data_IF_215971374547
#
_entry.id   IF_215971374547
#
_cell.length_a   1.000
_cell.length_b   1.000
_cell.length_c   1.000
_cell.angle_alpha   90.00
_cell.angle_beta   90.00
_cell.angle_gamma   90.00
#
_symmetry.space_group_name_H-M   'P 1'
#
loop_
_entity.id
_entity.type
_entity.pdbx_description
1 polymer ?
#
# COMPACT_ATOMS: atom_id res chain seq x y z
N UNK A 1 11.17 -37.10 42.59
CA UNK A 1 12.08 -36.17 41.60
C UNK A 1 11.33 -35.86 40.77
N UNK A 2 10.40 -34.16 40.62
CA UNK A 2 9.40 -34.02 39.71
C UNK A 2 10.15 -33.82 38.07
N UNK A 3 9.28 -34.69 37.01
CA UNK A 3 10.11 -33.73 35.72
C UNK A 3 9.60 -32.18 35.72
N UNK A 4 10.76 -31.66 35.60
CA UNK A 4 9.85 -30.13 35.04
C UNK A 4 8.98 -30.15 33.71
N UNK A 5 8.33 -29.99 33.57
CA UNK A 5 7.26 -28.73 32.29
C UNK A 5 8.39 -28.10 31.43
N UNK A 6 8.63 -28.50 29.65
CA UNK A 6 9.13 -27.76 29.07
C UNK A 6 8.69 -26.32 29.00
N UNK A 7 9.59 -25.45 29.32
CA UNK A 7 9.34 -24.22 29.38
C UNK A 7 8.68 -23.97 27.86
N UNK A 8 7.37 -23.19 28.33
CA UNK A 8 6.84 -23.08 27.31
C UNK A 8 7.08 -21.36 27.04
N UNK A 9 7.96 -21.25 25.58
CA UNK A 9 8.46 -20.20 25.15
C UNK A 9 7.91 -19.16 24.96
N UNK A 10 7.28 -18.25 25.16
CA UNK A 10 6.24 -17.19 24.80
C UNK A 10 7.21 -16.34 23.61
N UNK A 11 6.89 -17.32 22.52
CA UNK A 11 7.04 -16.27 21.21
C UNK A 11 6.21 -14.88 20.14
N UNK A 12 7.54 -13.76 20.73
CA UNK A 12 6.46 -12.58 20.22
C UNK A 12 5.90 -12.32 19.02
N UNK A 13 6.85 -12.92 18.04
CA UNK A 13 6.05 -12.75 16.42
C UNK A 13 6.52 -13.68 15.67
N UNK A 14 6.07 -13.88 14.45
CA UNK A 14 6.79 -14.71 13.17
C UNK A 14 5.98 -14.11 12.20
N UNK A 15 6.82 -13.99 10.98
CA UNK A 15 6.37 -13.30 9.84
C UNK A 15 7.11 -14.80 8.87
N UNK A 16 6.04 -14.86 8.26
CA UNK A 16 6.56 -16.39 7.49
C UNK A 16 5.62 -15.69 6.11
N UNK A 17 6.70 -15.28 4.66
CA UNK A 17 6.37 -14.73 3.64
C UNK A 17 6.22 -15.93 2.24
N UNK A 18 4.97 -15.43 1.85
CA UNK A 18 4.25 -15.90 1.00
C UNK A 18 5.55 -17.15 0.18
N UNK A 19 6.30 -16.75 -0.34
CA UNK A 19 7.42 -17.94 -0.85
C UNK A 19 7.91 -19.16 0.33
N UNK A 20 7.86 -18.35 1.54
CA UNK A 20 8.05 -19.37 2.63
C UNK A 20 6.39 -20.34 2.82
N UNK A 21 5.53 -19.68 2.92
CA UNK A 21 4.67 -20.61 2.46
C UNK A 21 3.95 -21.74 1.67
N UNK A 22 4.63 -20.93 0.43
CA UNK A 22 4.38 -21.73 -0.98
C UNK A 22 5.60 -23.25 -0.98
N UNK A 23 6.74 -22.91 -0.23
CA UNK A 23 7.45 -23.80 0.21
C UNK A 23 7.55 -24.55 0.92
N UNK A 24 6.78 -24.53 2.00
CA UNK A 24 6.43 -25.14 3.37
C UNK A 24 5.27 -26.46 2.20
N UNK A 25 4.45 -25.71 1.72
CA UNK A 25 3.33 -26.50 1.08
C UNK A 25 3.81 -27.73 0.44
N UNK A 26 5.20 -27.29 -0.33
CA UNK A 26 5.58 -28.36 -1.04
C UNK A 26 6.87 -29.25 -0.38
N UNK A 27 6.95 -28.71 0.47
CA UNK A 27 8.29 -29.23 0.76
C UNK A 27 8.34 -30.46 2.51
N UNK A 28 6.47 -29.74 3.19
CA UNK A 28 6.00 -30.50 3.74
C UNK A 28 6.04 -32.45 3.62
N UNK A 29 6.18 -33.22 4.74
CA UNK A 29 6.06 -34.74 4.01
C UNK A 29 4.46 -35.09 4.02
N UNK A 30 4.10 -35.23 3.24
CA UNK A 30 2.69 -35.56 3.02
C UNK A 30 2.38 -36.87 3.98
N UNK A 31 0.88 -36.88 4.82
CA UNK A 31 0.64 -37.82 5.05
C UNK A 31 1.63 -38.07 7.13
N UNK A 32 2.21 -37.24 6.98
CA UNK A 32 2.48 -36.62 8.69
C UNK A 32 2.57 -35.82 9.35
N UNK A 33 1.55 -36.44 10.44
CA UNK A 33 0.77 -35.15 11.06
C UNK A 33 1.70 -34.25 12.19
N UNK A 34 2.83 -34.16 12.43
CA UNK A 34 3.72 -33.27 12.76
C UNK A 34 5.24 -33.74 12.56
N UNK A 35 5.93 -32.28 11.77
CA UNK A 35 7.74 -32.81 12.04
C UNK A 35 8.32 -31.10 13.17
N UNK A 36 8.87 -31.89 13.51
CA UNK A 36 10.39 -30.93 14.57
C UNK A 36 11.35 -30.43 13.24
N UNK A 37 11.43 -28.82 13.20
CA UNK A 37 11.89 -28.19 12.51
C UNK A 37 13.21 -27.60 12.92
N UNK A 38 14.17 -27.52 13.13
CA UNK A 38 15.34 -26.38 13.87
C UNK A 38 15.02 -25.32 13.10
N UNK A 39 15.22 -24.57 13.28
CA UNK A 39 14.62 -22.89 13.34
C UNK A 39 16.49 -21.66 14.18
N UNK A 40 16.42 -20.76 13.80
CA UNK A 40 17.07 -19.66 14.44
C UNK A 40 16.69 -18.59 14.67
N UNK A 41 16.88 -18.48 16.16
CA UNK A 41 16.33 -17.39 16.73
C UNK A 41 17.65 -16.50 17.09
N UNK A 42 17.18 -15.63 16.90
CA UNK A 42 18.29 -13.75 17.11
C UNK A 42 18.26 -13.54 18.35
N UNK A 43 19.14 -13.39 19.23
CA UNK A 43 18.91 -13.25 20.65
C UNK A 43 19.27 -11.41 20.73
N UNK A 44 18.63 -10.89 19.97
CA UNK A 44 18.79 -9.24 20.32
C UNK A 44 16.94 -9.40 19.69
N UNK A 45 16.46 -9.32 18.76
CA UNK A 45 15.13 -8.67 18.29
C UNK A 45 14.23 -10.34 19.02
N UNK A 46 14.93 -11.50 19.40
CA UNK A 46 13.48 -12.54 19.48
C UNK A 46 13.27 -13.25 18.33
N UNK A 47 13.78 -12.59 17.02
CA UNK A 47 13.18 -13.13 15.70
C UNK A 47 13.29 -14.36 15.02
N UNK A 48 12.43 -15.34 14.76
CA UNK A 48 12.75 -16.90 14.40
C UNK A 48 13.15 -16.46 12.82
N UNK A 49 13.97 -17.04 12.08
CA UNK A 49 14.24 -17.19 10.66
C UNK A 49 13.75 -18.30 10.32
N UNK A 50 13.23 -18.69 8.87
CA UNK A 50 12.90 -19.78 8.43
C UNK A 50 14.04 -20.31 7.66
N UNK A 51 14.86 -20.96 7.62
CA UNK A 51 16.52 -21.37 7.20
C UNK A 51 15.86 -21.65 5.54
N UNK A 52 15.51 -21.25 4.60
CA UNK A 52 15.40 -21.87 2.92
C UNK A 52 16.68 -23.01 3.09
N UNK A 53 16.17 -24.42 2.34
CA UNK A 53 17.11 -25.20 1.82
C UNK A 53 16.42 -25.52 0.49
N UNK A 54 17.47 -25.49 -0.74
CA UNK A 54 16.67 -26.33 -2.05
C UNK A 54 16.48 -27.82 -1.58
N UNK A 55 16.77 -28.60 -0.85
CA UNK A 55 16.69 -30.01 -0.10
C UNK A 55 15.46 -30.62 0.31
N UNK A 56 14.50 -29.60 0.77
CA UNK A 56 13.07 -29.87 1.25
C UNK A 56 13.11 -29.77 3.05
N UNK A 57 12.48 -29.82 3.48
CA UNK A 57 12.17 -29.81 4.59
C UNK A 57 13.15 -30.79 5.56
N UNK A 58 14.04 -29.92 6.68
CA UNK A 58 14.84 -30.54 7.46
C UNK A 58 14.30 -30.96 8.88
N UNK A 59 14.78 -31.98 9.23
CA UNK A 59 13.81 -32.29 10.65
C UNK A 59 14.84 -32.81 11.44
N UNK A 60 14.67 -33.11 12.90
CA UNK A 60 15.01 -33.41 13.85
C UNK A 60 14.58 -34.68 14.06
N UNK A 61 15.86 -35.78 14.69
CA UNK A 61 15.26 -36.90 14.65
C UNK A 61 16.49 -37.45 16.11
N UNK A 62 15.89 -38.62 16.38
CA UNK A 62 17.12 -38.97 17.63
C UNK A 62 16.72 -38.22 18.58
N UNK A 63 15.54 -37.46 19.27
CA UNK A 63 15.29 -36.77 20.16
C UNK A 63 15.66 -35.55 20.04
N UNK A 64 15.77 -35.09 18.75
CA UNK A 64 16.27 -33.54 18.98
C UNK A 64 17.53 -33.24 18.79
N UNK A 65 18.31 -34.45 18.41
CA UNK A 65 20.31 -34.35 18.29
C UNK A 65 20.49 -34.38 17.00
N UNK A 66 19.89 -34.45 16.13
CA UNK A 66 20.14 -35.03 14.73
C UNK A 66 19.40 -34.53 13.42
N UNK A 67 20.15 -33.54 12.50
CA UNK A 67 18.92 -32.83 11.39
C UNK A 67 19.42 -33.59 10.31
N UNK A 68 17.92 -34.29 9.90
CA UNK A 68 18.25 -34.76 8.58
C UNK A 68 17.26 -34.31 7.38
N UNK A 69 18.02 -33.84 6.53
CA UNK A 69 17.19 -33.47 5.53
C UNK A 69 16.08 -34.51 4.62
N UNK A 70 15.00 -33.98 3.58
CA UNK A 70 14.14 -35.19 2.91
C UNK A 70 15.15 -36.41 2.36
N UNK A 71 15.83 -35.99 1.81
CA UNK A 71 16.27 -37.46 1.22
C UNK A 71 17.69 -37.96 2.25
N UNK A 72 17.31 -37.94 3.65
CA UNK A 72 18.31 -38.83 4.59
C UNK A 72 19.40 -38.15 4.77
N UNK A 73 20.37 -37.34 3.79
CA UNK A 73 21.15 -36.29 4.10
C UNK A 73 21.44 -35.94 5.68
N UNK A 74 22.55 -36.32 6.00
CA UNK A 74 22.64 -35.20 7.82
C UNK A 74 23.08 -34.19 7.04
N UNK A 75 22.58 -32.72 8.11
CA UNK A 75 22.93 -31.72 7.62
C UNK A 75 23.74 -31.31 9.41
N UNK A 76 24.12 -29.73 9.00
CA UNK A 76 24.62 -29.39 10.56
C UNK A 76 24.46 -27.56 10.15
N UNK A 77 24.23 -27.12 11.29
CA UNK A 77 24.07 -26.01 11.99
C UNK A 77 24.48 -24.95 11.03
N UNK A 78 25.93 -25.38 10.30
CA UNK A 78 26.75 -24.70 9.54
C UNK A 78 25.99 -24.06 8.41
N UNK A 79 25.02 -25.04 7.83
CA UNK A 79 24.64 -25.33 6.71
C UNK A 79 23.50 -24.21 6.52
N UNK A 80 22.83 -24.18 7.88
CA UNK A 80 21.85 -23.16 7.88
C UNK A 80 22.50 -21.90 8.11
N UNK A 81 23.69 -21.26 8.77
CA UNK A 81 23.80 -20.22 9.09
C UNK A 81 24.40 -19.77 7.85
N UNK A 82 24.59 -20.61 6.48
CA UNK A 82 25.28 -19.99 5.38
C UNK A 82 24.16 -19.38 4.79
N UNK A 83 22.97 -19.73 4.87
CA UNK A 83 21.74 -18.72 4.11
C UNK A 83 20.54 -18.29 4.79
N UNK A 84 20.53 -18.20 6.55
CA UNK A 84 20.20 -17.57 6.69
C UNK A 84 20.67 -15.98 7.06
N UNK A 85 19.27 -15.19 6.82
CA UNK A 85 19.82 -13.63 7.10
C UNK A 85 18.96 -12.53 7.82
N UNK A 86 19.31 -12.23 8.74
CA UNK A 86 18.60 -11.27 10.01
C UNK A 86 17.60 -10.72 9.37
N UNK A 87 16.44 -10.99 9.91
CA UNK A 87 14.58 -9.79 9.59
C UNK A 87 15.35 -8.51 9.45
N UNK A 88 16.46 -7.84 10.57
CA UNK A 88 16.62 -6.82 10.29
C UNK A 88 18.08 -6.32 9.96
N UNK A 89 18.71 -5.50 9.87
CA UNK A 89 19.95 -5.05 9.29
C UNK A 89 20.52 -4.47 10.56
N UNK A 90 19.56 -3.88 11.31
CA UNK A 90 20.43 -3.64 12.94
C UNK A 90 20.53 -5.12 13.93
N UNK A 91 20.07 -6.21 13.61
CA UNK A 91 20.69 -7.56 14.04
C UNK A 91 21.76 -8.06 13.50
N UNK A 92 22.36 -7.68 12.04
CA UNK A 92 23.02 -7.84 11.92
C UNK A 92 25.06 -7.75 12.75
N UNK A 93 25.27 -9.16 12.54
CA UNK A 93 26.38 -9.87 13.61
C UNK A 93 25.79 -10.22 14.64
N UNK A 94 24.91 -10.53 15.62
CA UNK A 94 23.98 -10.76 15.67
C UNK A 94 24.13 -12.32 16.11
N UNK A 95 24.40 -12.98 17.46
CA UNK A 95 24.89 -14.54 17.55
C UNK A 95 23.08 -15.14 17.06
N UNK A 96 23.24 -16.16 16.43
CA UNK A 96 21.73 -16.58 16.82
C UNK A 96 21.46 -17.69 17.08
N UNK A 97 20.53 -18.49 17.76
CA UNK A 97 20.42 -19.77 18.66
C UNK A 97 19.88 -20.72 17.69
N UNK A 98 20.01 -22.21 17.88
CA UNK A 98 19.28 -22.99 17.17
C UNK A 98 17.84 -23.43 18.36
N UNK A 99 16.86 -23.40 17.78
CA UNK A 99 15.60 -23.94 18.36
C UNK A 99 14.99 -24.68 17.81
N UNK A 100 13.74 -25.42 18.10
CA UNK A 100 13.34 -26.54 17.52
C UNK A 100 11.64 -25.94 17.90
N UNK A 101 11.25 -26.26 16.45
CA UNK A 101 9.67 -26.05 16.60
C UNK A 101 8.89 -26.94 15.62
N UNK A 102 7.84 -27.14 16.22
CA UNK A 102 6.97 -28.32 15.91
C UNK A 102 6.31 -27.58 14.95
N UNK A 103 6.26 -28.19 13.70
CA UNK A 103 4.82 -27.70 12.51
C UNK A 103 3.65 -28.79 12.46
N UNK A 104 2.71 -28.56 12.29
CA UNK A 104 1.56 -29.55 12.13
C UNK A 104 1.17 -29.12 11.29
N UNK A 105 0.72 -30.41 10.02
CA UNK A 105 0.10 -30.37 8.72
C UNK A 105 -1.16 -29.72 8.88
N UNK A 106 -2.05 -29.40 9.82
CA UNK A 106 -3.15 -28.44 9.74
C UNK A 106 -2.75 -27.31 9.60
N UNK A 107 -1.50 -26.78 10.26
CA UNK A 107 -1.26 -25.19 10.37
C UNK A 107 -0.48 -24.53 8.90
N UNK A 108 0.11 -25.81 8.30
CA UNK A 108 0.69 -25.83 6.87
C UNK A 108 -0.33 -25.13 6.03
N UNK A 109 -1.51 -26.22 6.06
CA UNK A 109 -2.84 -26.13 5.53
C UNK A 109 -3.36 -24.39 5.70
N UNK A 110 -3.30 -24.30 6.88
CA UNK A 110 -4.24 -22.92 7.29
C UNK A 110 -3.42 -21.65 6.29
N UNK A 111 -2.37 -22.17 6.29
CA UNK A 111 -1.24 -20.95 5.89
C UNK A 111 -1.24 -20.84 4.25
N UNK A 112 -1.34 -22.07 3.65
CA UNK A 112 -1.90 -22.15 2.46
C UNK A 112 -2.90 -21.53 2.02
N UNK A 113 -4.01 -21.84 2.20
CA UNK A 113 -5.35 -21.76 2.36
C UNK A 113 -5.20 -19.88 2.80
N UNK A 114 -4.64 -19.53 3.17
CA UNK A 114 -4.47 -18.03 3.76
C UNK A 114 -3.52 -17.28 2.78
N UNK A 115 -3.05 -17.66 2.06
CA UNK A 115 -2.14 -17.65 0.50
C UNK A 115 -2.89 -17.04 -0.58
N UNK A 116 -3.24 -15.48 -0.93
CA UNK A 116 -3.44 -15.20 -1.71
C UNK A 116 -3.49 -16.27 -3.42
N UNK A 117 -4.42 -16.95 -3.85
CA UNK A 117 -3.96 -17.82 -4.77
C UNK A 117 -4.41 -16.62 -6.03
N UNK A 118 -3.51 -16.71 -7.06
CA UNK A 118 -3.47 -15.72 -8.41
C UNK A 118 -4.32 -16.74 -8.93
N UNK A 119 -5.44 -16.38 -9.52
CA UNK A 119 -6.62 -17.31 -10.91
C UNK A 119 -5.44 -17.92 -12.06
N UNK A 120 -5.15 -19.26 -11.98
CA UNK A 120 -4.58 -20.30 -12.78
C UNK A 120 -5.48 -19.70 -14.56
N UNK A 121 -4.50 -18.76 -15.15
CA UNK A 121 -5.15 -18.47 -16.54
C UNK A 121 -5.07 -20.11 -17.55
N UNK A 122 -6.13 -20.52 -17.31
CA UNK A 122 -6.03 -21.91 -18.39
C UNK A 122 -6.11 -21.45 -19.66
N UNK A 123 -5.28 -21.43 -20.40
CA UNK A 123 -5.05 -21.26 -21.72
C UNK A 123 -5.71 -21.88 -22.84
N UNK A 124 -6.54 -22.80 -22.11
CA UNK A 124 -7.47 -23.70 -23.53
C UNK A 124 -8.97 -23.14 -23.49
N UNK A 125 -9.48 -21.61 -22.88
CA UNK A 125 -10.86 -21.46 -23.10
C UNK A 125 -10.99 -19.96 -23.57
N UNK A 126 -10.04 -20.07 -24.18
CA UNK A 126 -10.08 -18.62 -24.93
C UNK A 126 -10.70 -18.58 -26.24
N UNK A 127 -11.05 -19.58 -26.57
CA UNK A 127 -11.91 -19.74 -27.91
C UNK A 127 -13.35 -19.56 -27.76
N UNK A 128 -14.09 -19.70 -26.72
CA UNK A 128 -15.56 -20.08 -26.77
C UNK A 128 -16.39 -18.93 -26.29
N UNK A 129 -15.87 -18.07 -26.12
CA UNK A 129 -17.25 -16.66 -25.81
C UNK A 129 -16.51 -15.14 -26.65
N UNK A 130 -17.54 -14.92 -27.30
CA UNK A 130 -17.40 -13.76 -28.07
C UNK A 130 -17.75 -12.94 -27.35
N UNK A 131 -16.69 -12.28 -26.27
CA UNK A 131 -16.51 -11.51 -25.28
C UNK A 131 -15.58 -9.87 -25.89
N UNK A 132 -17.02 -9.61 -26.36
CA UNK A 132 -15.98 -7.73 -26.96
C UNK A 132 -15.15 -7.21 -25.43
N UNK A 133 -14.03 -7.12 -26.01
CA UNK A 133 -13.02 -5.56 -25.23
C UNK A 133 -13.87 -5.09 -23.96
N UNK A 134 -13.37 -5.81 -22.80
CA UNK A 134 -13.50 -5.02 -21.84
C UNK A 134 -12.86 -5.88 -20.45
N UNK A 135 -11.98 -6.09 -20.48
CA UNK A 135 -10.93 -6.32 -19.21
C UNK A 135 -11.07 -5.47 -18.37
N UNK A 136 -12.31 -5.36 -17.39
CA UNK A 136 -12.26 -4.36 -16.39
C UNK A 136 -11.13 -5.15 -15.52
N UNK A 137 -10.10 -4.60 -15.55
CA UNK A 137 -8.81 -4.50 -14.30
C UNK A 137 -9.89 -4.50 -13.01
N UNK A 138 -9.69 -5.38 -12.07
CA UNK A 138 -9.98 -5.50 -10.63
C UNK A 138 -9.00 -4.36 -9.80
N UNK A 139 -8.98 -3.25 -10.54
CA UNK A 139 -9.03 -1.70 -9.70
C UNK A 139 -10.12 -1.32 -9.27
N UNK A 140 -11.53 -2.20 -9.50
CA UNK A 140 -12.79 -1.41 -8.92
C UNK A 140 -12.77 -1.50 -7.62
N UNK A 141 -11.96 -2.20 -6.84
CA UNK A 141 -12.14 -2.05 -5.52
C UNK A 141 -10.81 -1.07 -4.83
N UNK A 142 -10.31 -0.10 -5.24
CA UNK A 142 -9.22 1.15 -5.35
C UNK A 142 -9.80 1.93 -4.59
N UNK A 143 -9.58 2.21 -3.82
CA UNK A 143 -10.60 3.42 -2.27
C UNK A 143 -10.41 4.48 -3.18
N UNK A 144 -10.75 5.10 -3.90
CA UNK A 144 -11.29 6.50 -4.86
C UNK A 144 -11.59 7.70 -3.89
N UNK A 145 -10.46 7.99 -3.24
CA UNK A 145 -10.48 9.06 -2.47
C UNK A 145 -9.86 10.11 -3.33
N UNK A 146 -10.75 11.09 -4.18
CA UNK A 146 -10.21 12.29 -4.55
C UNK A 146 -9.75 13.33 -3.46
N UNK A 147 -10.27 13.60 -2.83
CA UNK A 147 -10.14 14.38 -1.30
C UNK A 147 -9.07 14.26 -0.41
N UNK A 148 -8.62 13.14 -0.23
CA UNK A 148 -8.12 11.99 0.52
C UNK A 148 -9.09 11.41 1.69
N UNK A 149 -8.61 10.28 2.20
CA UNK A 149 -9.19 9.58 3.53
C UNK A 149 -9.63 10.35 4.62
N UNK A 150 -10.63 10.46 4.80
CA UNK A 150 -11.13 10.86 6.25
C UNK A 150 -11.90 9.83 7.19
N UNK A 151 -11.66 10.06 8.67
CA UNK A 151 -12.48 8.87 9.31
C UNK A 151 -14.26 9.04 9.65
N UNK A 152 -15.11 7.90 8.90
CA UNK A 152 -16.29 8.20 8.69
C UNK A 152 -16.73 8.12 10.66
N UNK A 153 -17.03 9.28 10.93
CA UNK A 153 -17.83 9.44 11.74
C UNK A 153 -18.48 8.33 12.62
N UNK A 154 -18.31 7.86 14.05
CA UNK A 154 -18.86 6.93 14.72
C UNK A 154 -20.12 7.30 14.92
N UNK A 155 -21.29 6.19 14.80
CA UNK A 155 -22.43 5.87 15.27
C UNK A 155 -23.41 6.29 13.60
N UNK A 156 -22.51 7.03 12.73
CA UNK A 156 -23.01 6.94 11.06
C UNK A 156 -23.90 5.40 10.10
N UNK A 157 -23.23 4.28 10.97
CA UNK A 157 -23.55 3.07 10.87
C UNK A 157 -25.05 2.83 11.03
N UNK A 158 -25.99 2.43 9.89
CA UNK A 158 -27.09 1.73 10.21
C UNK A 158 -27.19 0.48 10.98
N UNK A 159 -27.68 0.22 12.01
CA UNK A 159 -28.09 -1.00 13.62
C UNK A 159 -28.17 -2.07 12.11
N UNK A 160 -26.74 -2.41 12.14
CA UNK A 160 -26.69 -3.89 11.21
C UNK A 160 -27.12 -4.86 12.78
N UNK A 161 -27.94 -5.62 12.53
CA UNK A 161 -28.40 -7.04 13.41
C UNK A 161 -27.45 -7.84 14.43
N UNK A 162 -26.40 -7.66 13.67
CA UNK A 162 -25.06 -8.64 14.19
C UNK A 162 -23.85 -7.45 15.10
N UNK A 163 -24.04 -6.58 15.25
CA UNK A 163 -23.01 -5.35 15.64
C UNK A 163 -22.94 -5.17 17.06
N UNK A 164 -22.67 -6.36 17.73
CA UNK A 164 -22.66 -5.80 19.36
C UNK A 164 -21.42 -6.11 19.71
N UNK A 165 -20.32 -4.40 20.35
CA UNK A 165 -19.56 -4.22 21.02
C UNK A 165 -18.23 -4.18 20.02
N UNK A 166 -17.96 -5.50 19.75
CA UNK A 166 -16.20 -5.98 19.23
C UNK A 166 -15.77 -4.76 17.93
N UNK A 167 -16.94 -4.32 17.10
CA UNK A 167 -16.31 -3.59 16.07
C UNK A 167 -15.84 -2.41 16.08
N UNK A 168 -16.22 -1.88 17.37
CA UNK A 168 -15.96 -0.15 17.85
C UNK A 168 -13.91 -0.59 18.32
N UNK A 169 -13.81 -1.19 19.22
CA UNK A 169 -12.60 -1.26 19.57
C UNK A 169 -11.66 -2.34 18.23
N UNK A 170 -12.04 -2.85 17.53
CA UNK A 170 -11.61 -3.56 16.27
C UNK A 170 -10.86 -1.98 14.79
N UNK A 171 -12.05 -1.23 15.18
CA UNK A 171 -11.65 -0.14 14.48
C UNK A 171 -10.61 1.04 15.37
N UNK A 172 -10.75 0.98 16.37
CA UNK A 172 -10.13 1.69 16.88
C UNK A 172 -8.85 1.16 16.71
N UNK A 173 -8.54 0.55 16.89
CA UNK A 173 -7.02 -0.76 16.78
C UNK A 173 -6.19 -0.38 15.58
N UNK A 174 -7.69 -0.67 14.38
CA UNK A 174 -6.86 -0.32 13.03
C UNK A 174 -6.16 1.34 13.02
N UNK A 175 -6.52 1.84 13.74
CA UNK A 175 -6.26 3.65 13.62
C UNK A 175 -5.16 3.52 14.43
N UNK A 176 -5.04 3.19 15.71
CA UNK A 176 -3.86 2.86 16.37
C UNK A 176 -2.19 2.44 15.55
N UNK A 177 -2.95 0.96 14.87
CA UNK A 177 -1.47 0.49 13.64
C UNK A 177 -1.55 1.48 12.51
N UNK A 178 -2.47 2.08 12.31
CA UNK A 178 -2.32 2.94 11.14
C UNK A 178 -1.12 4.28 11.38
N UNK A 179 -1.24 4.76 12.69
CA UNK A 179 -0.22 5.53 13.68
C UNK A 179 1.09 5.16 13.43
N UNK A 180 1.17 3.57 13.95
CA UNK A 180 1.96 3.05 13.93
C UNK A 180 2.96 3.12 12.76
N UNK A 181 2.18 2.65 11.65
CA UNK A 181 2.50 2.43 10.11
C UNK A 181 3.22 3.33 9.75
N UNK A 182 2.73 4.95 9.88
CA UNK A 182 2.94 6.45 9.57
C UNK A 182 4.36 6.55 10.29
N UNK A 183 4.51 6.55 11.28
CA UNK A 183 6.00 6.58 12.54
C UNK A 183 6.84 5.61 12.03
N UNK A 184 6.58 4.49 11.76
CA UNK A 184 7.32 3.77 11.56
C UNK A 184 7.96 3.84 10.27
N UNK A 185 7.18 4.28 9.08
CA UNK A 185 7.81 4.47 7.87
C UNK A 185 8.84 5.86 7.43
N UNK A 186 8.39 6.95 8.53
CA UNK A 186 9.23 7.85 9.01
C UNK A 186 10.50 7.43 8.76
N UNK A 187 10.69 6.80 10.40
CA UNK A 187 11.97 6.03 10.71
C UNK A 187 13.40 5.53 9.80
N UNK A 188 11.82 4.53 8.96
CA UNK A 188 12.75 3.78 7.75
C UNK A 188 13.18 4.60 6.84
N UNK A 189 12.29 5.98 6.20
CA UNK A 189 12.70 6.74 5.51
C UNK A 189 12.22 6.13 4.27
N UNK A 190 10.93 5.47 4.39
CA UNK A 190 10.46 4.74 3.54
C UNK A 190 8.76 5.81 3.15
N UNK A 191 8.40 6.06 1.87
CA UNK A 191 7.05 6.54 1.91
C UNK A 191 6.19 5.61 1.75
N UNK A 192 4.49 6.28 2.19
CA UNK A 192 3.71 5.70 2.36
C UNK A 192 3.10 5.54 1.05
N UNK A 193 1.94 5.25 0.31
CA UNK A 193 1.15 5.65 -0.85
C UNK A 193 -0.60 5.93 0.44
N UNK A 194 -0.79 6.85 0.93
CA UNK A 194 -1.76 6.96 1.95
C UNK A 194 -1.91 8.30 1.69
N UNK A 195 -3.52 8.34 1.08
CA UNK A 195 -3.56 9.89 0.72
C UNK A 195 -4.92 10.62 1.75
N UNK A 196 -4.30 10.66 2.73
CA UNK A 196 -5.19 11.47 4.09
C UNK A 196 -5.61 12.58 3.62
N UNK A 197 -6.79 12.96 3.84
CA UNK A 197 -7.10 14.29 3.80
C UNK A 197 -6.80 15.53 4.91
N UNK A 198 -6.38 16.69 4.17
CA UNK A 198 -5.86 17.71 4.93
C UNK A 198 -6.47 17.77 6.09
N UNK A 199 -7.89 18.17 5.80
CA UNK A 199 -8.61 18.09 7.65
C UNK A 199 -8.23 17.29 8.37
N UNK A 200 -7.99 15.79 8.30
CA UNK A 200 -7.51 14.95 8.91
C UNK A 200 -5.98 15.07 9.58
N UNK A 201 -5.16 14.82 8.68
CA UNK A 201 -3.81 15.91 8.87
C UNK A 201 -3.58 16.99 10.27
N UNK A 202 -4.69 18.01 10.03
CA UNK A 202 -4.68 18.90 10.65
C UNK A 202 -4.88 18.39 12.17
N UNK A 203 -5.98 17.27 12.00
CA UNK A 203 -6.60 16.91 13.75
C UNK A 203 -5.39 15.92 14.08
N UNK A 204 -4.60 15.25 13.30
CA UNK A 204 -3.64 14.39 13.67
C UNK A 204 -2.66 15.34 14.01
N UNK A 205 -2.40 16.91 14.02
CA UNK A 205 -1.39 17.44 14.64
C UNK A 205 -1.91 18.26 15.57
N UNK A 206 -3.23 18.12 16.33
CA UNK A 206 -3.89 18.60 17.37
C UNK A 206 -4.20 19.74 16.70
N UNK A 207 -4.82 20.27 15.74
CA UNK A 207 -5.24 21.41 15.49
C UNK A 207 -6.97 21.08 15.06
N UNK A 208 -7.72 22.37 15.74
CA UNK A 208 -9.02 22.54 16.02
C UNK A 208 -10.01 22.77 14.26
N UNK A 209 -10.31 22.29 13.88
CA UNK A 209 -11.27 22.57 12.91
C UNK A 209 -12.28 23.30 12.47
N UNK A 210 -12.93 23.60 13.84
CA UNK A 210 -14.10 24.84 14.44
C UNK A 210 -13.45 26.26 14.81
N UNK A 211 -12.95 26.58 14.28
CA UNK A 211 -12.70 27.78 14.39
C UNK A 211 -13.07 29.04 14.05
N UNK A 212 -14.13 28.73 13.08
CA UNK A 212 -15.01 29.86 12.29
C UNK A 212 -15.85 28.86 11.36
N UNK A 213 -17.34 28.95 11.56
CA UNK A 213 -18.43 28.24 10.94
C UNK A 213 -18.05 28.00 9.01
N UNK A 214 -17.22 29.33 8.60
CA UNK A 214 -16.75 29.15 6.84
C UNK A 214 -15.84 28.31 6.70
N UNK A 215 -15.09 28.49 7.86
CA UNK A 215 -13.72 27.57 7.43
C UNK A 215 -14.55 26.03 7.99
N UNK A 216 -14.99 25.66 8.76
CA UNK A 216 -15.45 24.32 9.26
C UNK A 216 -16.36 24.02 7.81
N UNK A 217 -17.31 24.66 7.50
CA UNK A 217 -18.06 24.06 6.10
C UNK A 217 -16.95 23.52 4.92
N UNK A 218 -15.91 24.27 4.77
CA UNK A 218 -15.08 24.35 3.73
C UNK A 218 -14.63 22.75 3.98
N UNK A 219 -13.87 22.54 5.16
CA UNK A 219 -13.07 21.19 5.92
C UNK A 219 -14.47 20.19 5.44
N UNK A 220 -15.58 20.49 5.96
CA UNK A 220 -16.83 19.41 5.28
C UNK A 220 -16.88 19.47 4.00
N UNK A 221 -16.68 20.33 3.19
CA UNK A 221 -16.73 20.44 1.78
C UNK A 221 -15.82 19.46 1.09
N UNK A 222 -14.61 19.37 1.46
CA UNK A 222 -13.18 18.58 1.12
C UNK A 222 -13.24 17.17 1.18
N UNK A 223 -13.90 16.80 2.48
CA UNK A 223 -14.37 15.71 2.89
C UNK A 223 -15.91 15.22 2.12
N UNK A 224 -16.77 15.96 2.10
CA UNK A 224 -18.06 15.81 1.40
C UNK A 224 -18.46 16.78 0.90
N UNK A 225 -17.99 16.83 -0.77
CA UNK A 225 -18.53 17.87 -1.05
C UNK A 225 -20.41 18.37 -1.54
N UNK A 226 -20.90 17.09 -1.39
CA UNK A 226 -22.16 17.47 -1.43
C UNK A 226 -23.09 17.83 0.01
N UNK A 227 -22.67 17.09 1.27
CA UNK A 227 -23.28 17.69 2.53
C UNK A 227 -22.36 19.22 2.68
N UNK A 228 -21.09 19.46 2.37
CA UNK A 228 -20.25 20.77 1.82
C UNK A 228 -21.57 21.84 2.12
N UNK A 229 -21.85 21.51 0.43
CA UNK A 229 -22.79 22.45 -0.52
C UNK A 229 -24.24 22.53 0.58
N UNK A 230 -24.38 21.86 0.84
CA UNK A 230 -25.93 21.49 1.43
C UNK A 230 -26.21 22.77 2.81
N UNK A 231 -24.64 22.31 3.37
CA UNK A 231 -24.54 23.48 4.89
C UNK A 231 -24.10 24.98 4.76
N UNK A 232 -23.29 24.62 3.74
CA UNK A 232 -22.99 26.43 3.21
C UNK A 232 -24.52 27.11 2.42
N UNK A 233 -25.29 26.01 2.18
CA UNK A 233 -26.60 27.17 1.37
C UNK A 233 -27.00 27.27 2.67
N UNK A 234 -27.36 26.50 3.73
CA UNK A 234 -27.99 27.04 5.22
C UNK A 234 -27.32 28.17 5.70
N UNK A 235 -25.91 28.18 5.46
CA UNK A 235 -25.53 29.27 6.36
C UNK A 235 -25.49 30.57 5.64
N UNK A 236 -25.58 30.51 4.17
CA UNK A 236 -25.79 31.81 3.66
C UNK A 236 -27.23 32.19 3.86
N UNK A 237 -28.04 31.37 3.41
CA UNK A 237 -29.76 31.47 4.00
C UNK A 237 -30.24 31.53 5.43
N UNK A 238 -29.47 31.68 6.21
CA UNK A 238 -29.82 31.18 7.35
C UNK A 238 -30.49 32.52 8.67
N UNK A 239 -31.01 33.42 7.84
CA UNK A 239 -32.45 34.38 7.91
C UNK A 239 -33.29 34.73 6.98
N UNK A 240 -33.40 33.82 5.99
CA UNK A 240 -34.49 33.41 5.43
C UNK A 240 -35.32 32.47 5.97
N UNK A 241 -36.61 32.64 5.81
CA UNK A 241 -37.51 32.06 6.89
C UNK A 241 -38.28 30.85 5.55
N UNK A 242 -38.00 30.50 4.65
CA UNK A 242 -38.01 29.31 3.53
C UNK A 242 -36.96 28.18 4.00
N UNK A 243 -36.16 28.30 5.09
CA UNK A 243 -35.61 26.96 6.14
C UNK A 243 -37.10 26.47 6.91
N UNK A 244 -37.92 27.27 7.88
CA UNK A 244 -38.33 26.77 8.33
C UNK A 244 -39.83 25.22 7.53
N UNK A 245 -39.55 25.80 5.92
CA UNK A 245 -39.95 25.10 5.08
C UNK A 245 -39.50 23.67 4.74
N UNK A 246 -38.31 24.13 4.99
CA UNK A 246 -37.52 22.41 4.33
C UNK A 246 -37.96 21.05 5.34
N UNK A 247 -38.72 21.44 6.57
CA UNK A 247 -38.72 19.89 6.94
C UNK A 247 -37.37 19.30 7.84
N UNK A 248 -36.34 19.99 7.82
CA UNK A 248 -34.98 19.52 8.75
C UNK A 248 -34.94 19.44 9.98
N UNK A 249 -34.25 18.44 10.58
CA UNK A 249 -34.48 18.12 11.76
C UNK A 249 -33.34 17.84 12.33
N UNK A 250 -32.74 17.98 13.73
CA UNK A 250 -31.53 17.96 14.31
C UNK A 250 -30.86 16.32 14.25
N UNK A 251 -30.91 15.73 12.70
CA UNK A 251 -30.54 14.57 12.71
C UNK A 251 -29.11 14.80 11.81
N UNK A 252 -28.42 14.25 11.80
CA UNK A 252 -27.07 14.34 10.03
C UNK A 252 -27.06 13.81 9.53
N UNK A 253 -27.12 14.03 8.43
CA UNK A 253 -27.86 13.16 6.70
C UNK A 253 -26.57 12.36 6.68
N UNK A 254 -26.14 11.58 5.92
CA UNK A 254 -27.16 10.90 5.47
C UNK A 254 -27.43 9.42 6.25
N UNK A 255 -27.43 9.83 7.77
CA UNK A 255 -27.52 8.90 8.85
C UNK A 255 -29.15 9.37 9.58
N UNK A 256 -29.34 8.23 10.52
CA UNK A 256 -30.39 8.61 11.52
C UNK A 256 -29.67 9.19 12.81
N UNK A 257 -28.11 9.80 12.95
CA UNK A 257 -27.82 9.84 14.08
C UNK A 257 -28.41 11.38 14.79
N UNK A 258 -28.95 11.32 15.68
CA UNK A 258 -29.32 12.61 16.45
C UNK A 258 -28.48 13.51 16.78
N UNK A 259 -28.14 14.74 16.72
CA UNK A 259 -27.45 15.63 16.81
C UNK A 259 -27.41 16.28 18.42
N UNK A 260 -28.41 16.24 19.15
CA UNK A 260 -28.98 16.41 20.52
C UNK A 260 -30.21 15.95 20.78
N UNK A 261 -30.05 15.49 21.97
CA UNK A 261 -31.35 14.81 22.57
C UNK A 261 -33.03 15.64 21.96
N UNK A 262 -33.39 14.17 21.69
CA UNK A 262 -34.68 14.15 20.75
C UNK A 262 -34.63 15.39 19.47
N UNK A 263 -32.98 14.90 19.04
CA UNK A 263 -32.89 16.11 17.89
C UNK A 263 -33.99 15.09 16.51
N UNK A 264 -34.13 14.18 16.73
CA UNK A 264 -35.35 14.03 15.35
C UNK A 264 -37.22 14.49 15.36
N UNK A 265 -37.16 15.26 17.11
CA UNK A 265 -38.56 15.25 17.04
C UNK A 265 -38.34 16.71 16.78
N UNK A 266 -36.94 17.37 16.71
CA UNK A 266 -36.36 18.79 16.65
C UNK A 266 -36.38 19.10 15.48
N UNK A 267 -37.05 20.54 15.11
CA UNK A 267 -37.55 20.79 13.65
C UNK A 267 -36.23 21.79 13.71
N UNK A 268 -35.70 21.86 12.75
CA UNK A 268 -34.31 23.08 12.03
C UNK A 268 -35.43 24.46 11.45
N UNK A 269 -35.03 25.61 12.17
CA UNK A 269 -35.82 26.92 12.01
C UNK A 269 -35.03 27.90 11.89
N UNK A 270 -35.30 28.72 11.14
CA UNK A 270 -34.20 30.58 10.89
C UNK A 270 -33.70 30.78 12.39
N UNK A 271 -34.31 30.68 13.58
CA UNK A 271 -33.86 30.68 15.10
C UNK A 271 -32.74 29.69 15.08
N UNK A 272 -32.99 28.58 14.73
CA UNK A 272 -31.73 27.75 15.59
C UNK A 272 -31.15 26.97 14.20
N UNK A 273 -30.97 27.63 13.17
CA UNK A 273 -30.42 26.67 12.38
C UNK A 273 -29.03 26.93 12.36
N UNK A 274 -28.61 28.18 12.90
CA UNK A 274 -26.74 28.21 13.62
C UNK A 274 -26.51 27.63 14.64
N UNK A 275 -27.61 26.77 15.15
CA UNK A 275 -27.24 25.88 16.29
C UNK A 275 -26.92 24.15 15.86
N UNK A 276 -27.83 24.69 14.55
CA UNK A 276 -28.24 22.69 13.45
C UNK A 276 -26.47 22.72 13.06
N UNK A 277 -26.25 23.56 12.28
CA UNK A 277 -24.70 23.80 11.81
C UNK A 277 -23.57 23.56 12.56
N UNK A 278 -23.63 24.23 14.07
CA UNK A 278 -22.48 24.86 15.12
C UNK A 278 -22.49 22.96 15.41
N UNK A 279 -23.83 22.06 15.55
CA UNK A 279 -23.58 20.82 15.95
C UNK A 279 -23.66 19.74 15.28
N UNK A 280 -23.35 20.11 13.58
CA UNK A 280 -23.00 19.06 12.78
C UNK A 280 -21.82 19.48 12.39
N UNK A 281 -21.08 20.42 12.29
CA UNK A 281 -19.77 20.72 12.23
C UNK A 281 -19.25 20.36 13.24
N UNK A 282 -19.67 20.51 14.57
CA UNK A 282 -18.99 19.77 15.81
C UNK A 282 -18.40 18.31 15.93
N UNK A 283 -20.00 17.42 15.16
CA UNK A 283 -20.20 15.72 15.12
C UNK A 283 -19.33 15.84 14.37
N UNK A 284 -18.85 15.96 12.96
CA UNK A 284 -18.62 15.47 12.04
C UNK A 284 -17.11 15.43 11.94
N UNK A 285 -16.09 17.22 12.55
CA UNK A 285 -15.13 17.28 12.33
C UNK A 285 -14.41 16.85 13.84
N UNK A 286 -15.00 16.68 14.78
CA UNK A 286 -14.33 16.55 16.47
C UNK A 286 -14.85 15.61 16.98
N UNK A 287 -16.12 15.78 17.30
CA UNK A 287 -16.86 14.37 18.50
C UNK A 287 -16.61 13.07 18.23
N UNK A 288 -17.52 12.95 16.97
CA UNK A 288 -17.82 11.32 16.67
C UNK A 288 -16.40 10.94 15.84
N UNK A 289 -15.10 11.68 15.45
CA UNK A 289 -13.62 11.19 14.97
C UNK A 289 -13.13 10.98 15.79
N UNK A 290 -13.03 11.78 17.08
CA UNK A 290 -12.35 11.87 18.13
C UNK A 290 -11.61 11.04 18.98
N UNK A 291 -12.15 9.65 18.92
CA UNK A 291 -11.79 8.13 19.22
C UNK A 291 -10.55 7.71 18.17
N UNK A 292 -10.74 7.88 16.87
CA UNK A 292 -10.25 7.34 16.01
C UNK A 292 -8.88 8.16 15.78
N UNK A 293 -9.12 9.90 16.07
CA UNK A 293 -7.59 11.01 16.11
C UNK A 293 -6.83 10.70 17.22
N UNK A 294 -7.53 10.11 18.07
CA UNK A 294 -6.63 10.07 19.97
C UNK A 294 -6.27 8.17 19.51
N UNK A 295 -6.99 7.60 18.66
CA UNK A 295 -6.28 5.86 18.59
C UNK A 295 -4.78 6.02 17.56
N UNK A 296 -4.59 6.60 16.39
CA UNK A 296 -3.64 7.39 15.37
C UNK A 296 -2.48 7.65 16.15
N UNK A 297 -3.06 8.88 17.08
CA UNK A 297 -1.75 9.61 17.63
C UNK A 297 -0.94 8.79 19.01
N UNK A 298 -2.07 7.63 19.43
CA UNK A 298 -1.65 6.60 20.38
C UNK A 298 -0.71 5.94 19.91
N UNK A 299 -0.72 5.40 18.66
CA UNK A 299 -0.25 4.24 17.58
C UNK A 299 0.91 5.15 17.12
N UNK A 300 0.66 6.56 16.79
CA UNK A 300 2.05 7.16 16.43
C UNK A 300 3.06 7.36 17.44
N UNK A 301 2.75 7.67 18.71
CA UNK A 301 3.53 7.98 19.73
C UNK A 301 4.07 7.19 20.38
N UNK A 302 3.79 5.76 19.94
CA UNK A 302 4.45 4.60 20.92
C UNK A 302 5.61 4.48 19.60
N UNK A 303 5.92 4.85 18.29
CA UNK A 303 7.39 4.77 17.56
C UNK A 303 7.74 6.24 17.68
N UNK A 304 6.90 7.33 17.61
CA UNK A 304 7.98 8.30 17.18
C UNK A 304 7.03 9.72 17.90
N UNK A 305 7.34 10.38 18.62
CA UNK A 305 7.35 11.72 19.54
C UNK A 305 6.47 12.50 18.88
N UNK A 306 4.51 12.80 18.98
CA UNK A 306 4.25 13.22 18.63
C UNK A 306 4.55 14.97 18.09
N UNK A 307 5.30 15.66 18.83
CA UNK A 307 5.55 16.78 17.67
C UNK A 307 6.31 16.38 16.44
N UNK A 308 6.73 15.18 16.24
CA UNK A 308 7.23 15.19 14.82
C UNK A 308 5.75 15.55 13.94
N UNK A 309 4.77 15.15 14.17
CA UNK A 309 3.56 15.52 13.04
C UNK A 309 3.24 17.04 13.02
N UNK A 310 4.10 17.93 14.33
CA UNK A 310 3.54 19.43 13.67
C UNK A 310 5.18 20.13 13.10
N UNK A 311 6.18 18.76 12.67
CA UNK A 311 7.57 19.78 12.19
C UNK A 311 7.30 20.14 10.71
N UNK A 312 6.45 19.58 9.99
CA UNK A 312 5.70 20.02 8.49
C UNK A 312 4.44 20.52 8.74
N UNK A 313 3.81 21.30 7.26
CA UNK A 313 2.34 21.79 7.41
C UNK A 313 1.30 20.60 7.25
N UNK A 314 0.58 20.82 7.38
CA UNK A 314 -0.43 19.70 6.81
C UNK A 314 -0.79 19.37 5.45
N UNK A 315 -0.18 20.19 4.89
CA UNK A 315 0.02 20.36 3.37
C UNK A 315 1.37 19.02 3.16
N UNK A 316 2.42 19.63 3.68
CA UNK A 316 3.77 19.14 3.19
C UNK A 316 3.38 17.79 3.66
N UNK A 317 2.68 17.16 5.01
CA UNK A 317 2.30 15.60 5.27
C UNK A 317 1.66 15.05 4.46
N UNK A 318 0.62 15.79 3.03
CA UNK A 318 -0.12 15.09 2.47
C UNK A 318 0.96 14.76 1.30
N UNK A 319 1.65 16.14 1.01
CA UNK A 319 2.58 15.62 -0.33
C UNK A 319 3.77 14.22 0.24
N UNK A 320 4.32 14.28 1.33
CA UNK A 320 5.21 13.42 2.24
C UNK A 320 4.10 11.56 2.09
N UNK A 321 2.62 11.72 2.22
CA UNK A 321 2.33 10.37 2.57
C UNK A 321 1.61 9.86 0.71
N UNK A 322 1.09 10.95 0.44
CA UNK A 322 0.47 10.16 -1.45
C UNK A 322 1.11 10.81 -2.65
N UNK A 323 1.76 12.26 -2.08
CA UNK A 323 2.23 13.32 -3.25
C UNK A 323 1.08 13.31 -4.48
N UNK A 324 -0.14 14.95 -3.56
CA UNK A 324 -0.78 15.10 -4.45
C UNK A 324 -1.05 15.26 -5.99
N UNK A 325 0.46 16.09 -6.20
CA UNK A 325 0.93 16.50 -7.77
C UNK A 325 0.50 15.36 -8.69
N UNK A 326 0.28 14.16 -8.88
CA UNK A 326 0.14 12.99 -9.10
C UNK A 326 1.04 13.29 -10.71
N UNK A 327 2.01 14.07 -10.94
CA UNK A 327 2.92 14.31 -12.08
C UNK A 327 4.39 13.52 -11.53
N UNK A 328 4.45 13.11 -12.40
CA UNK A 328 6.20 12.75 -12.05
C UNK A 328 7.65 13.20 -12.33
N UNK A 329 7.12 14.31 -13.37
CA UNK A 329 8.24 15.02 -13.80
C UNK A 329 7.89 16.60 -14.31
N UNK A 330 7.29 17.37 -13.38
CA UNK A 330 7.17 18.58 -13.27
C UNK A 330 7.87 19.38 -14.13
N UNK A 331 9.26 19.14 -13.98
CA UNK A 331 10.09 20.46 -14.97
C UNK A 331 9.86 19.47 -16.64
N UNK A 332 8.67 18.61 -16.83
CA UNK A 332 9.07 17.95 -18.13
C UNK A 332 10.14 17.68 -18.91
N UNK A 333 10.42 17.53 -20.22
CA UNK A 333 11.42 17.60 -21.28
C UNK A 333 12.71 17.69 -20.67
N UNK A 334 13.28 18.54 -19.73
CA UNK A 334 14.83 19.06 -19.40
C UNK A 334 15.02 18.15 -18.04
N UNK A 335 13.97 17.74 -17.23
CA UNK A 335 13.69 17.18 -16.02
C UNK A 335 14.06 15.36 -16.84
N UNK A 336 13.24 14.81 -17.08
CA UNK A 336 13.46 13.89 -17.81
C UNK A 336 14.76 13.17 -18.36
N UNK A 337 15.32 14.20 -19.41
CA UNK A 337 16.18 14.35 -20.15
C UNK A 337 17.78 13.97 -18.66
N UNK A 338 17.55 15.27 -17.96
CA UNK A 338 18.65 15.32 -16.99
C UNK A 338 18.59 13.92 -15.68
N UNK A 339 17.61 13.02 -15.76
CA UNK A 339 17.90 12.35 -15.06
C UNK A 339 18.00 11.09 -15.49
N UNK A 340 18.10 10.64 -16.80
CA UNK A 340 18.09 9.63 -17.62
C UNK A 340 19.61 9.28 -18.52
N UNK A 341 20.10 8.20 -17.97
CA UNK A 341 21.32 7.83 -18.93
C UNK A 341 21.08 6.64 -19.77
N UNK A 342 21.92 7.04 -20.79
CA UNK A 342 21.80 6.36 -22.20
C UNK A 342 23.11 4.94 -21.97
N UNK A 343 23.02 4.02 -22.44
CA UNK A 343 24.12 3.04 -22.70
C UNK A 343 23.98 2.43 -24.14
N UNK A 344 24.82 1.31 -23.91
CA UNK A 344 24.51 -0.02 -25.01
C UNK A 344 23.56 0.67 -26.02
N UNK A 345 24.11 1.37 -27.09
CA UNK A 345 23.66 1.54 -28.36
C UNK A 345 22.39 2.57 -28.64
N UNK A 346 22.63 3.50 -27.49
CA UNK A 346 22.36 4.99 -27.30
C UNK A 346 22.85 5.96 -26.78
N UNK A 347 22.73 7.12 -27.35
CA UNK A 347 23.25 8.12 -26.74
C UNK A 347 22.25 9.17 -26.21
N UNK A 348 22.38 10.08 -25.74
CA UNK A 348 21.47 11.23 -25.29
C UNK A 348 20.74 12.14 -26.62
N UNK A 349 21.90 12.31 -28.03
CA UNK A 349 21.53 12.74 -29.13
C UNK A 349 20.84 11.74 -29.94
N UNK A 350 20.55 10.59 -29.42
CA UNK A 350 19.68 9.47 -30.47
C UNK A 350 18.60 10.20 -30.73
N UNK A 351 18.30 10.16 -31.96
CA UNK A 351 16.67 9.99 -32.24
C UNK A 351 15.47 9.41 -31.41
N UNK A 352 15.65 7.94 -31.03
CA UNK A 352 15.16 7.58 -29.82
C UNK A 352 14.82 7.70 -28.47
N UNK A 353 15.70 8.21 -27.87
CA UNK A 353 15.94 9.17 -27.00
C UNK A 353 15.01 10.51 -27.18
N UNK A 354 15.43 10.92 -27.91
CA UNK A 354 14.63 12.26 -28.56
C UNK A 354 12.76 11.99 -28.43
N UNK A 355 12.50 11.39 -28.97
CA UNK A 355 11.34 10.64 -29.23
C UNK A 355 10.61 10.16 -27.62
N UNK A 356 11.69 9.53 -26.79
CA UNK A 356 11.09 9.15 -25.69
C UNK A 356 10.75 10.16 -24.78
N UNK A 357 11.69 10.82 -24.66
CA UNK A 357 11.63 12.04 -24.04
C UNK A 357 10.47 12.97 -23.82
N UNK A 358 10.23 13.36 -25.47
CA UNK A 358 8.95 13.94 -26.02
C UNK A 358 7.73 13.09 -25.36
N UNK A 359 7.54 11.48 -25.74
CA UNK A 359 5.92 10.95 -25.56
C UNK A 359 5.68 10.84 -24.18
N UNK A 360 7.29 10.82 -23.34
CA UNK A 360 7.03 11.09 -21.56
C UNK A 360 6.66 12.42 -21.24
N UNK A 361 6.94 13.26 -21.50
CA UNK A 361 6.81 14.91 -21.25
C UNK A 361 5.64 14.71 -21.82
N UNK A 362 4.77 14.41 -22.99
CA UNK A 362 3.14 14.51 -23.12
C UNK A 362 2.26 13.59 -22.33
N UNK A 363 2.57 12.25 -21.59
CA UNK A 363 1.95 11.53 -20.96
C UNK A 363 0.88 12.08 -19.89
N UNK A 364 -0.56 11.62 -19.87
CA UNK A 364 -1.55 12.13 -18.77
C UNK A 364 -0.77 11.40 -17.16
N UNK A 365 -0.94 12.08 -15.99
CA UNK A 365 -0.30 11.76 -15.11
C UNK A 365 -0.60 10.34 -14.91
N UNK A 366 -1.50 9.83 -14.86
CA UNK A 366 -1.87 8.59 -14.40
C UNK A 366 -1.28 7.33 -15.59
N UNK A 367 -0.71 7.77 -16.81
CA UNK A 367 0.41 6.78 -17.57
C UNK A 367 1.49 7.34 -17.14
N UNK A 368 2.23 8.62 -16.36
CA UNK A 368 3.42 8.90 -16.45
C UNK A 368 3.49 7.72 -14.84
N UNK A 369 2.69 7.47 -14.58
CA UNK A 369 2.49 6.71 -12.64
C UNK A 369 2.94 5.50 -13.38
N UNK A 370 2.20 4.88 -14.15
CA UNK A 370 1.91 3.67 -15.24
C UNK A 370 3.59 3.33 -15.40
N UNK A 371 4.40 4.23 -16.21
CA UNK A 371 5.78 4.01 -16.26
C UNK A 371 6.38 4.28 -15.35
N UNK A 372 6.50 4.56 -14.62
CA UNK A 372 7.61 4.91 -13.52
C UNK A 372 7.33 3.08 -12.61
N UNK A 373 5.79 2.82 -12.45
CA UNK A 373 6.00 1.42 -12.59
C UNK A 373 6.38 0.47 -13.32
N UNK A 374 6.56 0.29 -14.17
CA UNK A 374 7.02 -0.38 -15.45
C UNK A 374 8.15 -0.43 -15.26
N UNK A 375 9.13 0.84 -15.00
CA UNK A 375 10.56 1.14 -15.50
C UNK A 375 11.34 0.23 -13.90
N UNK A 376 10.78 1.21 -12.50
CA UNK A 376 11.13 0.41 -11.24
C UNK A 376 10.21 -0.56 -10.39
N UNK A 377 9.38 -1.09 -10.74
CA UNK A 377 8.30 -1.54 -9.98
C UNK A 377 7.23 -1.15 -8.91
N UNK A 378 7.94 0.59 -9.30
CA UNK A 378 7.09 1.26 -7.63
C UNK A 378 6.38 2.19 -8.37
N UNK A 379 5.47 2.43 -7.19
CA UNK A 379 4.01 3.27 -7.67
C UNK A 379 4.55 5.03 -7.56
N UNK A 380 5.55 4.85 -7.10
CA UNK A 380 6.04 6.65 -6.71
C UNK A 380 7.64 6.67 -6.77
N UNK A 381 8.23 7.56 -7.01
CA UNK A 381 9.54 8.32 -7.46
C UNK A 381 10.06 8.48 -5.76
N UNK A 382 11.13 8.44 -5.81
CA UNK A 382 12.03 8.56 -4.37
C UNK A 382 11.62 10.67 -4.03
N UNK A 383 12.09 10.72 -2.90
CA UNK A 383 12.35 12.28 -2.82
C UNK A 383 12.97 12.93 -3.62
N UNK A 384 12.68 13.85 -4.66
CA UNK A 384 13.54 14.23 -5.26
C UNK A 384 13.32 13.96 -6.70
N UNK A 385 12.67 13.43 -7.14
CA UNK A 385 12.03 12.94 -8.40
C UNK A 385 13.03 11.89 -9.26
N UNK A 386 12.63 11.85 -10.73
CA UNK A 386 13.51 10.78 -11.32
C UNK A 386 14.90 10.79 -11.17
N UNK A 387 15.72 11.89 -11.18
CA UNK A 387 17.04 12.85 -10.30
C UNK A 387 17.87 12.08 -9.27
N UNK A 388 16.95 11.14 -8.07
CA UNK A 388 16.85 10.80 -7.08
C UNK A 388 16.82 9.13 -7.23
N UNK A 389 16.17 8.50 -8.28
CA UNK A 389 17.16 7.05 -8.84
C UNK A 389 17.94 6.33 -8.63
N UNK A 390 18.22 5.22 -7.62
CA UNK A 390 18.88 4.81 -6.94
C UNK A 390 18.77 2.89 -7.61
N UNK A 391 19.13 2.71 -8.63
CA UNK A 391 20.43 3.15 -9.78
C UNK A 391 19.26 4.14 -10.78
N UNK A 392 20.25 4.95 -11.47
CA UNK A 392 19.57 5.72 -12.19
C UNK A 392 18.48 5.40 -13.62
N UNK A 393 17.71 5.85 -14.00
CA UNK A 393 16.77 5.10 -14.99
C UNK A 393 17.57 5.30 -16.16
N UNK A 394 17.76 3.94 -16.90
CA UNK A 394 19.43 3.93 -17.97
C UNK A 394 18.27 3.31 -19.07
N UNK A 395 18.17 4.06 -20.41
CA UNK A 395 17.92 3.68 -21.39
C UNK A 395 18.71 3.04 -22.25
N UNK A 396 18.55 1.83 -22.68
CA UNK A 396 19.31 0.76 -24.05
C UNK A 396 18.42 -0.05 -25.18
N UNK A 397 19.35 -0.06 -25.86
CA UNK A 397 19.07 -0.27 -27.31
C UNK A 397 19.03 -1.68 -27.45
N UNK A 398 17.43 -2.08 -27.49
CA UNK A 398 17.04 -3.71 -27.66
C UNK A 398 17.80 -4.23 -28.99
N UNK A 399 18.75 -4.97 -29.08
CA UNK A 399 19.30 -5.82 -29.97
C UNK A 399 18.16 -6.55 -30.12
N UNK A 400 18.05 -7.44 -31.58
CA UNK A 400 17.48 -8.24 -32.16
C UNK A 400 18.29 -8.94 -32.85
N UNK A 401 18.43 -10.50 -32.96
CA UNK A 401 18.63 -11.62 -33.61
C UNK A 401 19.32 -11.07 -34.91
N UNK A 402 18.56 -10.10 -35.69
CA UNK A 402 18.70 -9.55 -37.12
C UNK A 402 18.81 -8.65 -37.30
N UNK A 403 19.99 -8.05 -36.33
CA UNK A 403 20.54 -6.43 -36.22
C UNK A 403 20.79 -6.05 -37.70
N UNK A 404 20.85 -6.56 -38.39
CA UNK A 404 21.10 -6.12 -40.44
C UNK A 404 19.67 -6.13 -41.16
N UNK A 405 18.29 -6.60 -40.54
CA UNK A 405 17.56 -6.10 -41.62
C UNK A 405 16.11 -5.26 -40.94
N UNK A 406 16.53 -4.12 -41.54
CA UNK A 406 15.28 -2.96 -41.35
C UNK A 406 14.73 -2.69 -40.22
N UNK A 407 14.66 -1.23 -40.43
CA UNK A 407 13.78 -0.69 -39.10
C UNK A 407 12.56 -0.91 -38.95
N UNK A 408 11.80 -1.84 -39.84
CA UNK A 408 10.70 -2.52 -39.70
C UNK A 408 10.50 -3.62 -38.94
N UNK A 409 11.47 -4.20 -38.59
CA UNK A 409 11.21 -5.78 -38.03
C UNK A 409 11.41 -5.49 -36.32
N UNK A 410 12.13 -4.13 -36.10
CA UNK A 410 11.74 -3.42 -34.76
C UNK A 410 10.51 -2.79 -34.12
N UNK A 411 10.06 -2.69 -35.77
CA UNK A 411 8.42 -2.09 -35.17
C UNK A 411 7.53 -2.88 -34.30
N UNK A 412 7.56 -4.35 -34.69
CA UNK A 412 7.02 -5.56 -34.05
C UNK A 412 7.42 -5.70 -32.55
N UNK A 413 8.57 -5.93 -32.21
CA UNK A 413 8.96 -5.79 -30.86
C UNK A 413 8.38 -5.02 -29.65
N UNK A 414 8.24 -5.23 -28.77
CA UNK A 414 7.98 -4.86 -27.70
C UNK A 414 9.18 -4.25 -26.62
N UNK A 415 9.12 -3.06 -26.00
CA UNK A 415 10.04 -2.57 -25.26
C UNK A 415 9.78 -3.56 -24.13
N UNK A 416 10.93 -3.74 -22.97
CA UNK A 416 10.76 -4.24 -21.77
C UNK A 416 11.32 -3.63 -20.78
N UNK A 417 11.39 -3.81 -19.50
CA UNK A 417 12.19 -3.29 -18.08
C UNK A 417 12.69 -4.38 -17.24
N UNK A 418 13.90 -3.86 -17.17
CA UNK A 418 14.64 -4.51 -15.63
C UNK A 418 14.23 -3.94 -14.57
N UNK A 419 13.43 -4.30 -13.51
CA UNK A 419 13.35 -3.15 -12.37
C UNK A 419 14.28 -2.94 -11.67
N UNK A 420 14.48 -4.10 -11.24
CA UNK A 420 16.18 -4.09 -9.96
C UNK A 420 16.61 -3.21 -10.35
N UNK A 421 17.52 -2.67 -11.77
CA UNK A 421 18.07 -1.98 -12.25
C UNK A 421 17.70 -0.47 -12.61
N UNK A 422 16.38 -0.38 -12.74
CA UNK A 422 15.63 0.59 -13.41
C UNK A 422 16.72 0.69 -14.96
N UNK A 423 16.57 -0.37 -15.65
CA UNK A 423 16.82 -0.49 -17.30
C UNK A 423 15.54 -0.48 -17.88
N UNK A 424 15.10 0.49 -19.40
CA UNK A 424 14.56 0.44 -20.55
C UNK A 424 15.25 0.07 -21.44
N UNK A 425 14.92 -1.18 -21.80
CA UNK A 425 15.00 -2.01 -23.30
C UNK A 425 14.52 -1.53 -24.31
N UNK A 426 14.89 -0.36 -25.01
CA UNK A 426 14.13 -0.20 -26.04
C UNK A 426 14.20 -0.14 -27.73
N UNK A 427 13.41 -0.77 -28.22
CA UNK A 427 13.47 -1.17 -29.78
C UNK A 427 13.97 0.12 -30.56
N UNK A 428 14.81 0.18 -31.44
CA UNK A 428 14.77 1.02 -32.43
C UNK A 428 13.92 1.55 -33.46
N UNK A 429 12.63 2.14 -32.97
CA UNK A 429 11.91 2.37 -33.80
C UNK A 429 11.79 2.99 -34.84
N UNK A 430 10.83 2.50 -36.13
CA UNK A 430 10.80 3.30 -37.46
C UNK A 430 10.20 4.76 -37.52
N UNK A 431 9.08 4.87 -36.09
CA UNK A 431 8.39 6.54 -36.23
C UNK A 431 8.15 6.49 -34.85
N UNK A 432 7.97 7.62 -34.26
CA UNK A 432 7.37 7.95 -32.81
C UNK A 432 6.01 7.70 -32.45
N UNK A 433 4.90 7.55 -33.18
CA UNK A 433 3.75 6.93 -33.11
C UNK A 433 3.91 5.66 -32.87
N UNK A 434 4.58 4.79 -33.51
CA UNK A 434 4.96 3.18 -32.93
C UNK A 434 5.39 3.20 -31.80
N UNK A 435 6.80 3.63 -31.52
CA UNK A 435 7.35 4.01 -30.07
C UNK A 435 6.27 4.04 -28.83
N UNK A 436 5.27 5.67 -29.37
CA UNK A 436 4.22 5.81 -28.21
C UNK A 436 3.47 4.52 -28.04
N UNK A 437 2.57 3.93 -29.12
CA UNK A 437 1.75 2.86 -29.31
C UNK A 437 2.37 1.71 -28.52
N UNK A 438 3.13 1.48 -28.97
CA UNK A 438 4.09 0.00 -28.35
C UNK A 438 4.30 0.31 -26.41
N UNK A 439 5.03 1.19 -26.24
CA UNK A 439 5.07 2.11 -24.59
C UNK A 439 3.74 1.89 -24.01
N UNK A 440 3.05 2.67 -24.70
CA UNK A 440 1.70 2.58 -23.74
C UNK A 440 1.11 1.72 -23.65
N UNK A 441 1.14 0.43 -24.43
CA UNK A 441 0.25 -1.35 -24.81
C UNK A 441 1.23 -1.71 -23.43
N UNK A 442 2.45 -1.54 -23.45
CA UNK A 442 3.83 -2.46 -22.38
C UNK A 442 3.20 -1.71 -20.98
N UNK A 443 2.65 -0.26 -20.32
CA UNK A 443 2.69 0.31 -19.41
C UNK A 443 1.81 -0.34 -19.09
N UNK A 444 0.35 -0.24 -19.83
CA UNK A 444 -1.22 -0.46 -19.42
C UNK A 444 -1.03 -2.39 -19.02
N UNK A 445 -0.28 -3.23 -20.10
CA UNK A 445 -0.66 -4.68 -19.92
C UNK A 445 0.52 -5.08 -18.73
N UNK A 446 1.55 -4.98 -18.67
CA UNK A 446 2.58 -5.18 -18.11
C UNK A 446 2.57 -5.02 -16.72
N UNK A 447 2.01 -4.36 -16.10
CA UNK A 447 1.25 -4.29 -14.67
C UNK A 447 1.27 -5.59 -13.88
N UNK A 448 0.98 -6.83 -14.02
CA UNK A 448 0.62 -8.12 -13.69
C UNK A 448 1.62 -9.33 -13.76
N UNK A 449 2.63 -8.62 -15.06
CA UNK A 449 3.28 -9.88 -15.76
C UNK A 449 4.61 -9.80 -15.25
N UNK A 450 4.94 -10.45 -13.97
CA UNK A 450 6.51 -10.27 -13.87
C UNK A 450 7.00 -11.85 -14.35
N UNK A 451 7.13 -12.11 -15.70
CA UNK A 451 7.79 -13.39 -16.51
C UNK A 451 8.86 -12.67 -16.37
N UNK A 452 9.56 -13.67 -15.73
CA UNK A 452 11.12 -13.32 -15.51
C UNK A 452 11.89 -13.61 -16.85
N UNK A 453 12.53 -12.60 -17.40
CA UNK A 453 13.66 -12.19 -18.42
C UNK A 453 13.86 -13.81 -19.08
#
# INVERSE_FOLDING_TARGET
GGAAAPHSVSWRWWIVSDSEVAYLSQAYPRGTPSVVHPVLQCSHCDTVTFPGTEAGLVTMVDGGTRMVARTGRRMYERDYRAVTKHASVHCEGTPLTQTNVVLYESDVDTLVALVPQSPEVLDSELDGLGITSSFQTDLDDAVVAPHGLFPRPIGLRPPSPLSSGSLSSELLARFAFLGKLVAQALVDERLLDLPLAVPFLRLLRGESLLGNMALALEHIATVDPQLGRSLQYLYDHRHDASIDDMGLTFVLPPSSMPLCDKGADRLVTTDNVVEFLDLTATTMLDTAIRPQVDAFRAGFASIAPLHVLTMLSAADWSVLLADPSRQMWPGGADEIRAAMVCDHGYTMDSRAIEWLVDILAELAPDDQRLFVRFVTGSHRLPMGGLARLDPALTVVRKLTVDDASSSTANDAILPSASTCTNYLKLPDYSSKDIMRTKLLYCIHEGQLSFHLS
#
